data_IF_949468072348
#
_entry.id   IF_949468072348
#
_cell.length_a   1.000
_cell.length_b   1.000
_cell.length_c   1.000
_cell.angle_alpha   90.00
_cell.angle_beta   90.00
_cell.angle_gamma   90.00
#
_symmetry.space_group_name_H-M   'P 1'
#
loop_
_entity.id
_entity.type
_entity.pdbx_description
1 polymer ?
#
# COMPACT_ATOMS: atom_id res chain seq x y z
N UNK A 1 10.71 0.14 7.86
CA UNK A 1 9.64 0.75 7.22
C UNK A 1 9.38 2.47 7.76
N UNK A 2 9.90 3.33 6.69
CA UNK A 2 10.20 4.34 7.54
C UNK A 2 9.75 5.70 7.46
N UNK A 3 8.62 5.70 6.20
CA UNK A 3 7.71 6.37 6.25
C UNK A 3 6.53 6.69 7.25
N UNK A 4 6.29 5.63 8.01
CA UNK A 4 5.52 5.53 9.39
C UNK A 4 6.19 5.63 10.01
N UNK A 5 7.31 6.65 10.44
CA UNK A 5 7.79 7.22 11.37
C UNK A 5 8.20 8.80 11.46
N UNK A 6 7.56 9.08 10.23
CA UNK A 6 7.75 10.79 10.28
C UNK A 6 6.69 11.58 10.67
N UNK A 7 6.55 13.04 11.00
CA UNK A 7 5.62 14.03 10.93
C UNK A 7 4.35 13.52 9.99
N UNK A 8 4.40 13.24 8.58
CA UNK A 8 3.24 13.15 7.87
C UNK A 8 3.34 11.47 8.40
N UNK A 9 2.98 10.87 9.12
CA UNK A 9 2.84 9.36 9.32
C UNK A 9 1.14 8.97 9.34
N UNK A 10 0.23 10.15 9.65
CA UNK A 10 -0.75 9.95 9.45
C UNK A 10 -1.92 10.32 8.17
N UNK A 11 -1.07 11.21 7.58
CA UNK A 11 -1.73 11.10 5.95
C UNK A 11 -0.83 9.97 5.30
N UNK A 12 -0.30 9.41 5.48
CA UNK A 12 0.72 8.01 5.09
C UNK A 12 -0.54 6.77 5.33
N UNK A 13 -0.94 6.77 6.63
CA UNK A 13 -2.09 5.84 7.22
C UNK A 13 -3.06 5.90 6.60
N UNK A 14 -3.77 6.87 7.03
CA UNK A 14 -4.86 7.25 5.86
C UNK A 14 -4.92 6.72 4.61
N UNK A 15 -3.87 7.58 3.85
CA UNK A 15 -4.05 6.16 2.28
C UNK A 15 -3.70 5.07 2.41
N UNK A 16 -2.93 4.54 3.06
CA UNK A 16 -2.89 2.98 3.00
C UNK A 16 -4.59 2.37 3.47
N UNK A 17 -5.12 2.57 4.54
CA UNK A 17 -6.44 2.53 4.69
C UNK A 17 -7.30 2.85 3.69
N UNK A 18 -7.17 4.14 3.23
CA UNK A 18 -7.87 3.53 1.65
C UNK A 18 -7.86 2.69 0.70
N UNK A 19 -6.46 2.93 0.62
CA UNK A 19 -5.97 1.42 -0.65
C UNK A 19 -6.70 0.49 0.09
N UNK A 20 -6.45 -0.10 1.00
CA UNK A 20 -7.14 -1.35 1.32
C UNK A 20 -8.41 -1.63 1.70
N UNK A 21 -9.47 -0.29 1.57
CA UNK A 21 -11.02 0.01 1.74
C UNK A 21 -11.14 -0.25 -0.05
N UNK A 22 -9.99 0.26 -0.89
CA UNK A 22 -10.38 -0.43 -2.08
C UNK A 22 -10.07 -1.34 -3.05
N UNK A 23 -9.16 -2.16 -2.08
CA UNK A 23 -9.22 -3.43 -2.48
C UNK A 23 -10.00 -4.37 -1.91
N UNK A 24 -10.83 -4.23 -0.77
CA UNK A 24 -11.79 -4.84 -0.40
C UNK A 24 -12.57 -4.63 -1.06
N UNK A 25 -13.35 -3.41 -1.41
CA UNK A 25 -14.63 -2.96 -2.41
C UNK A 25 -14.52 -3.46 -4.00
N UNK A 26 -13.73 -4.01 -4.33
CA UNK A 26 -13.48 -4.27 -5.33
C UNK A 26 -13.11 -5.61 -5.76
N UNK A 27 -13.43 -6.17 -4.33
CA UNK A 27 -13.67 -8.26 -4.03
C UNK A 27 -12.33 -8.75 -4.64
N UNK A 28 -11.19 -8.46 -5.41
CA UNK A 28 -10.45 -8.59 -6.02
C UNK A 28 -9.39 -9.31 -5.35
N UNK A 29 -9.39 -9.06 -3.72
CA UNK A 29 -8.50 -9.29 -2.78
C UNK A 29 -9.38 -9.90 -1.58
N UNK A 30 -9.37 -11.26 -1.14
CA UNK A 30 -9.75 -11.58 0.14
C UNK A 30 -8.79 -12.29 1.08
N UNK A 31 -8.87 -11.47 2.09
CA UNK A 31 -7.91 -11.56 3.51
C UNK A 31 -8.15 -12.73 3.72
N UNK A 32 -7.34 -14.33 4.00
CA UNK A 32 -7.78 -15.78 4.45
C UNK A 32 -6.64 -15.54 5.20
N UNK A 33 -6.70 -16.59 6.20
CA UNK A 33 -6.10 -17.55 6.95
C UNK A 33 -4.72 -18.45 6.46
N UNK A 34 -3.52 -17.92 7.13
CA UNK A 34 -2.83 -18.85 6.73
C UNK A 34 -2.71 -19.86 6.91
N UNK A 35 -2.63 -20.83 6.38
CA UNK A 35 -2.52 -22.47 6.94
C UNK A 35 -1.04 -22.74 6.58
N UNK A 36 -0.55 -23.73 8.00
CA UNK A 36 0.82 -24.25 7.90
C UNK A 36 0.86 -24.80 6.98
N UNK A 37 2.61 -24.36 6.21
CA UNK A 37 3.25 -24.88 4.94
C UNK A 37 3.37 -24.17 3.81
N UNK A 38 2.37 -23.07 3.83
CA UNK A 38 2.26 -22.35 3.06
C UNK A 38 3.02 -21.27 2.26
N UNK A 39 3.92 -20.60 1.45
CA UNK A 39 4.85 -19.60 1.31
C UNK A 39 4.06 -18.35 0.75
N UNK A 40 4.00 -17.60 1.92
CA UNK A 40 3.26 -16.68 1.73
C UNK A 40 4.29 -15.27 0.80
N UNK A 41 3.96 -14.89 -0.11
CA UNK A 41 4.17 -14.10 -1.14
C UNK A 41 4.40 -12.48 -0.45
N UNK A 42 5.75 -12.06 -0.14
CA UNK A 42 6.04 -10.99 0.75
C UNK A 42 5.21 -9.85 -0.02
N UNK A 43 4.78 -8.84 0.79
CA UNK A 43 4.78 -7.78 0.06
C UNK A 43 5.32 -6.41 0.41
N UNK A 44 5.13 -5.40 -0.53
CA UNK A 44 5.87 -3.88 -0.04
C UNK A 44 4.77 -3.09 -0.29
N UNK A 45 4.93 -1.43 0.90
CA UNK A 45 4.16 -0.61 0.34
C UNK A 45 4.82 0.39 -0.82
N UNK A 46 4.66 1.17 -1.60
CA UNK A 46 4.99 1.73 -2.33
C UNK A 46 4.40 3.44 -1.76
N UNK A 47 5.33 4.31 -1.30
CA UNK A 47 4.73 5.65 -0.98
C UNK A 47 5.52 6.38 -2.18
N UNK A 48 4.55 7.66 -2.92
CA UNK A 48 4.75 8.48 -3.60
C UNK A 48 3.77 9.71 -3.50
N UNK A 49 4.82 11.18 -3.14
CA UNK A 49 3.85 12.39 -2.67
C UNK A 49 3.52 12.84 -4.69
N UNK A 50 2.73 13.08 -5.31
CA UNK A 50 2.68 13.59 -6.30
C UNK A 50 2.41 15.33 -5.65
N UNK A 51 3.59 16.17 -6.03
CA UNK A 51 3.42 17.81 -5.94
C UNK A 51 2.18 18.21 -6.62
N UNK A 52 1.88 19.01 -6.06
CA UNK A 52 0.37 19.62 -7.08
C UNK A 52 0.99 20.80 -7.55
N UNK A 53 0.13 21.83 -8.39
CA UNK A 53 0.27 22.67 -9.15
C UNK A 53 0.37 23.88 -8.10
N UNK A 54 1.51 24.37 -7.37
CA UNK A 54 1.41 25.91 -6.73
C UNK A 54 0.18 26.72 -6.61
N UNK A 55 -0.10 26.73 -5.69
CA UNK A 55 -1.54 28.26 -5.84
C UNK A 55 -3.17 27.56 -6.47
N UNK A 56 -2.69 26.37 -7.19
CA UNK A 56 -3.74 25.56 -7.93
C UNK A 56 -4.76 24.30 -6.98
N UNK A 57 -3.37 23.52 -6.94
CA UNK A 57 -3.41 22.20 -6.26
C UNK A 57 -2.61 21.70 -5.28
N UNK A 58 -3.10 21.31 -3.36
CA UNK A 58 -2.65 20.78 -2.88
C UNK A 58 -1.40 19.76 -3.15
N UNK A 59 -0.42 19.23 -2.92
CA UNK A 59 0.15 17.67 -3.16
C UNK A 59 -1.09 16.84 -2.56
N UNK A 60 -0.40 15.57 -3.33
CA UNK A 60 -1.50 14.46 -3.11
C UNK A 60 -0.46 13.29 -2.31
N UNK A 61 -0.41 13.02 -1.79
CA UNK A 61 0.17 11.55 -0.67
C UNK A 61 -0.75 10.58 -1.82
N UNK A 62 -0.17 9.56 -2.36
CA UNK A 62 0.24 7.70 -2.90
C UNK A 62 0.42 7.18 -2.17
N UNK A 63 -0.34 5.62 -1.81
CA UNK A 63 0.38 5.08 -1.61
C UNK A 63 -0.15 3.68 -1.91
N UNK A 64 0.59 2.37 -2.85
CA UNK A 64 -0.10 1.14 -2.82
C UNK A 64 0.22 -0.14 -2.45
N UNK A 65 -0.32 -0.87 -2.54
CA UNK A 65 0.25 -2.10 -1.47
C UNK A 65 0.55 -3.27 -3.00
N UNK A 66 2.21 -3.85 -3.22
CA UNK A 66 2.35 -4.45 -4.02
C UNK A 66 3.18 -5.81 -3.64
N UNK A 67 2.67 -6.90 -4.13
CA UNK A 67 3.09 -8.39 -4.32
C UNK A 67 4.79 -8.45 -4.46
N UNK A 68 5.81 -8.55 -4.03
CA UNK A 68 7.17 -8.67 -4.07
C UNK A 68 7.32 -10.15 -4.39
N UNK A 69 6.96 -10.26 -5.61
CA UNK A 69 7.17 -11.53 -6.81
C UNK A 69 7.83 -12.10 -7.48
N UNK A 70 8.95 -12.83 -7.70
CA UNK A 70 8.56 -13.62 -8.35
C UNK A 70 9.20 -15.26 -7.52
N UNK A 71 8.25 -16.10 -6.98
CA UNK A 71 8.26 -17.65 -6.26
C UNK A 71 8.38 -18.62 -7.37
N UNK A 72 8.19 -18.27 -8.63
CA UNK A 72 8.19 -18.95 -9.41
C UNK A 72 10.03 -19.85 -9.78
N UNK A 73 10.03 -20.89 -9.60
CA UNK A 73 11.28 -21.48 -10.04
C UNK A 73 10.45 -21.95 -11.63
N UNK A 74 11.68 -21.96 -12.25
CA UNK A 74 11.53 -22.66 -14.11
C UNK A 74 11.42 -23.80 -13.90
#
# INVERSE_FOLDING_TARGET
QEAVACEDSFKWKAVMKEEMNSLRKKKTFVLVDHSAGQKLVSYKWLFKIKEGIEGVQKPRYKAWLVARGFTQRA
#
